data_IF_724180741706
#
_entry.id   IF_724180741706
#
_cell.length_a   1.000
_cell.length_b   1.000
_cell.length_c   1.000
_cell.angle_alpha   90.00
_cell.angle_beta   90.00
_cell.angle_gamma   90.00
#
_symmetry.space_group_name_H-M   'P 1'
#
loop_
_entity.id
_entity.type
_entity.pdbx_description
1 polymer ?
#
# COMPACT_ATOMS: atom_id res chain seq x y z
N UNK A 1 33.63 39.24 -3.35
CA UNK A 1 32.13 38.71 -3.77
C UNK A 1 32.25 37.68 -4.40
N UNK A 2 32.94 37.62 -6.02
CA UNK A 2 32.90 36.14 -6.72
C UNK A 2 33.05 34.90 -6.22
N UNK A 3 33.57 34.82 -5.23
CA UNK A 3 34.33 33.08 -4.37
C UNK A 3 32.29 33.12 -3.51
N UNK A 4 31.97 34.15 -3.01
CA UNK A 4 30.84 33.77 -2.24
C UNK A 4 29.18 32.87 -3.46
N UNK A 5 29.69 33.95 -4.45
CA UNK A 5 28.52 33.49 -5.46
C UNK A 5 29.19 32.00 -6.12
N UNK A 6 29.95 31.65 -6.30
CA UNK A 6 30.25 29.85 -6.47
C UNK A 6 29.66 29.18 -5.38
N UNK A 7 29.68 29.47 -4.23
CA UNK A 7 29.55 28.86 -2.85
C UNK A 7 28.04 28.51 -3.27
N UNK A 8 27.14 29.34 -3.31
CA UNK A 8 25.93 29.34 -2.91
C UNK A 8 25.36 28.59 -4.15
N UNK A 9 25.96 29.18 -5.67
CA UNK A 9 25.75 28.09 -7.09
C UNK A 9 25.75 26.58 -6.34
N UNK A 10 26.76 25.70 -5.69
CA UNK A 10 26.98 24.66 -5.23
C UNK A 10 25.90 24.36 -4.50
N UNK A 11 25.68 25.03 -3.50
CA UNK A 11 24.33 24.85 -3.01
C UNK A 11 23.35 24.26 -2.94
N UNK A 12 23.05 25.47 -4.33
CA UNK A 12 21.54 25.30 -4.96
C UNK A 12 21.69 23.85 -5.93
N UNK A 13 22.71 23.23 -6.27
CA UNK A 13 22.97 22.04 -7.04
C UNK A 13 22.79 20.68 -6.41
N UNK A 14 22.60 20.73 -5.03
CA UNK A 14 22.75 20.14 -4.24
C UNK A 14 21.46 19.99 -3.30
N UNK A 15 20.53 20.65 -3.35
CA UNK A 15 19.23 20.88 -2.62
C UNK A 15 18.29 19.89 -3.06
N UNK A 16 18.08 19.67 -4.38
CA UNK A 16 17.15 18.59 -5.67
C UNK A 16 17.22 17.10 -4.66
N UNK A 17 17.98 17.01 -4.11
CA UNK A 17 18.36 15.56 -3.89
C UNK A 17 17.79 14.92 -2.22
N UNK A 18 17.09 16.01 -1.66
CA UNK A 18 16.64 15.57 -0.18
C UNK A 18 15.10 15.77 -0.30
N UNK A 19 14.40 15.73 -1.52
CA UNK A 19 13.05 15.57 -1.73
C UNK A 19 12.41 13.96 -2.46
N UNK A 20 12.79 13.21 -1.37
CA UNK A 20 12.14 12.13 -1.98
C UNK A 20 10.70 12.01 -1.29
N UNK A 21 9.74 12.14 -2.04
CA UNK A 21 8.60 11.65 -1.31
C UNK A 21 8.64 10.72 -0.77
N UNK A 22 7.64 10.73 0.58
CA UNK A 22 7.53 9.74 1.61
C UNK A 22 6.44 9.01 1.49
N UNK A 23 6.67 6.99 1.39
CA UNK A 23 5.55 6.40 0.74
C UNK A 23 4.88 6.53 1.19
N UNK A 24 3.49 6.22 0.77
CA UNK A 24 1.95 6.22 1.53
C UNK A 24 2.24 5.11 2.30
N UNK A 25 0.92 5.52 3.51
CA UNK A 25 1.07 4.40 4.80
C UNK A 25 -0.02 3.55 4.14
N UNK A 26 0.25 2.54 4.41
CA UNK A 26 -1.19 1.34 4.17
C UNK A 26 -2.28 1.70 4.49
N UNK A 27 -2.48 2.48 5.95
CA UNK A 27 -3.53 2.80 5.99
C UNK A 27 -4.54 4.23 5.21
N UNK A 28 -3.47 4.71 4.61
CA UNK A 28 -4.14 5.23 3.65
C UNK A 28 -4.14 5.27 2.43
N UNK A 29 -3.70 3.60 2.09
CA UNK A 29 -3.75 3.17 0.72
C UNK A 29 -5.36 2.50 0.87
N UNK A 30 -5.33 1.46 2.48
CA UNK A 30 -7.15 1.16 2.75
C UNK A 30 -8.03 2.53 2.56
N UNK A 31 -7.62 3.24 2.81
CA UNK A 31 -9.03 4.37 2.72
C UNK A 31 -8.92 4.69 1.43
N UNK A 32 -8.28 4.69 0.39
CA UNK A 32 -8.36 5.30 -1.26
C UNK A 32 -8.69 3.99 -1.41
N UNK A 33 -8.41 2.86 -1.43
CA UNK A 33 -9.79 1.28 -1.90
C UNK A 33 -11.21 1.52 -1.24
N UNK A 34 -10.85 1.84 -0.08
CA UNK A 34 -12.78 2.31 0.47
C UNK A 34 -13.65 3.01 -0.66
N UNK A 35 -12.91 4.18 -0.77
CA UNK A 35 -13.23 5.42 -1.25
C UNK A 35 -13.72 4.94 -3.07
N UNK A 36 -12.38 4.18 -3.72
CA UNK A 36 -12.88 3.09 -4.38
C UNK A 36 -14.02 2.30 -4.57
N UNK A 37 -14.08 1.46 -3.45
CA UNK A 37 -15.14 0.81 -3.40
C UNK A 37 -16.81 1.48 -3.21
N UNK A 38 -16.41 2.58 -2.53
CA UNK A 38 -17.71 3.64 -2.83
C UNK A 38 -18.26 4.24 -3.73
N UNK A 39 -16.65 4.49 -4.37
CA UNK A 39 -17.20 5.49 -6.05
C UNK A 39 -17.79 4.20 -6.80
N UNK A 40 -17.59 2.35 -6.97
CA UNK A 40 -18.26 1.65 -7.75
C UNK A 40 -19.51 1.29 -7.23
N UNK A 41 -19.72 1.52 -5.70
CA UNK A 41 -21.60 1.55 -5.20
C UNK A 41 -22.37 2.39 -6.26
N UNK A 42 -21.81 3.71 -6.30
CA UNK A 42 -22.04 4.83 -6.65
C UNK A 42 -22.96 5.13 -8.28
N UNK A 43 -21.86 4.34 -9.30
CA UNK A 43 -22.04 3.70 -10.03
C UNK A 43 -22.89 3.20 -10.62
N UNK A 44 -23.73 1.96 -9.80
CA UNK A 44 -24.78 1.28 -9.98
C UNK A 44 -25.77 1.87 -8.93
N UNK A 45 -26.01 2.75 -8.46
CA UNK A 45 -26.89 3.82 -8.01
C UNK A 45 -27.53 4.56 -8.92
N UNK A 46 -29.17 4.26 -8.93
CA UNK A 46 -29.79 5.32 -9.78
C UNK A 46 -29.51 7.21 -9.81
N UNK A 47 -29.32 7.26 -10.66
CA UNK A 47 -29.08 9.13 -10.39
C UNK A 47 -30.49 9.60 -9.36
N UNK A 48 -29.79 10.22 -8.74
CA UNK A 48 -30.85 11.42 -7.64
C UNK A 48 -30.80 10.34 -6.54
N UNK A 49 -30.11 8.67 -6.20
CA UNK A 49 -31.00 8.11 -5.24
C UNK A 49 -30.59 9.16 -3.74
N UNK A 50 -30.93 8.99 -2.72
CA UNK A 50 -31.34 9.11 -1.52
C UNK A 50 -31.19 7.68 -0.55
N UNK A 51 -30.28 7.66 0.10
CA UNK A 51 -30.60 6.47 1.01
C UNK A 51 -31.56 6.91 2.73
N UNK A 52 -31.80 5.44 2.76
CA UNK A 52 -32.90 4.97 3.87
C UNK A 52 -31.92 4.89 4.93
N UNK A 53 -31.02 4.41 5.27
CA UNK A 53 -30.23 3.41 5.85
C UNK A 53 -29.35 2.92 5.30
N UNK A 54 -27.79 3.01 5.97
CA UNK A 54 -26.73 2.72 5.85
C UNK A 54 -26.21 1.40 6.80
N UNK A 55 -26.38 -0.02 6.73
CA UNK A 55 -25.85 -0.61 7.38
C UNK A 55 -24.23 -1.12 7.24
N UNK A 56 -23.56 -0.98 7.87
CA UNK A 56 -22.11 -1.35 7.67
C UNK A 56 -21.87 -2.39 8.37
N UNK A 57 -21.06 -3.86 8.18
CA UNK A 57 -20.73 -4.55 8.87
C UNK A 57 -19.13 -4.99 8.26
N UNK A 58 -18.36 -5.86 9.25
CA UNK A 58 -17.28 -5.92 9.53
C UNK A 58 -17.12 -7.16 10.36
N UNK A 59 -16.11 -7.84 9.99
CA UNK A 59 -15.05 -7.96 11.44
C UNK A 59 -14.68 -7.02 12.28
N UNK A 60 -14.13 -7.58 13.54
CA UNK A 60 -14.17 -6.50 14.58
C UNK A 60 -12.62 -5.98 14.47
N UNK A 61 -11.87 -6.46 14.22
CA UNK A 61 -10.32 -5.78 13.36
C UNK A 61 -10.75 -4.86 12.56
N UNK A 62 -11.80 -4.52 11.79
CA UNK A 62 -12.08 -3.19 10.72
C UNK A 62 -13.12 -2.68 10.93
N UNK A 63 -13.64 -2.65 12.65
CA UNK A 63 -15.04 -1.88 12.95
C UNK A 63 -14.65 -0.59 12.82
N UNK A 64 -13.05 0.18 13.11
CA UNK A 64 -12.60 1.72 12.66
C UNK A 64 -12.59 2.19 11.84
N UNK A 65 -13.06 1.22 10.25
CA UNK A 65 -12.85 1.68 9.19
C UNK A 65 -14.97 2.33 8.46
N UNK A 66 -16.00 2.14 9.69
CA UNK A 66 -17.12 2.22 9.24
C UNK A 66 -17.44 3.72 9.31
N UNK A 67 -16.63 4.25 10.36
CA UNK A 67 -16.52 6.15 9.92
C UNK A 67 -16.07 6.68 8.89
N UNK A 68 -14.88 5.82 8.47
CA UNK A 68 -14.24 6.45 6.75
C UNK A 68 -15.45 6.25 5.87
N UNK A 69 -15.73 4.54 5.72
CA UNK A 69 -16.92 4.27 4.90
C UNK A 69 -18.01 5.62 4.77
N UNK A 70 -18.19 6.34 6.12
CA UNK A 70 -19.91 6.96 6.54
C UNK A 70 -19.23 8.26 5.74
N UNK A 71 -17.87 8.78 5.89
CA UNK A 71 -17.66 10.00 5.66
C UNK A 71 -17.24 10.09 3.98
N UNK A 72 -16.81 9.10 3.43
CA UNK A 72 -16.27 9.29 2.18
C UNK A 72 -18.14 8.98 1.30
N UNK A 73 -18.82 8.52 1.60
CA UNK A 73 -20.47 8.12 1.56
C UNK A 73 -20.80 9.76 1.48
N UNK A 74 -20.56 10.38 2.61
CA UNK A 74 -21.06 12.02 3.30
C UNK A 74 -20.39 13.00 2.05
N UNK A 75 -19.08 12.64 2.07
CA UNK A 75 -18.77 13.49 1.06
C UNK A 75 -18.65 13.80 -0.39
N UNK A 76 -19.15 12.69 -1.27
CA UNK A 76 -19.75 12.08 -2.16
C UNK A 76 -21.29 12.69 -2.43
N UNK A 77 -21.76 13.41 -1.33
CA UNK A 77 -23.33 14.15 -1.90
C UNK A 77 -24.22 13.25 -1.50
N UNK A 78 -24.36 11.74 -1.03
CA UNK A 78 -25.37 10.53 -0.29
C UNK A 78 -25.61 10.85 0.92
N UNK A 79 -26.59 11.73 1.12
CA UNK A 79 -27.74 12.17 1.98
C UNK A 79 -28.61 10.81 2.74
N UNK A 80 -28.30 10.79 4.04
CA UNK A 80 -29.70 9.85 4.84
C UNK A 80 -30.97 10.94 4.49
N UNK A 81 -32.20 9.93 4.02
CA UNK A 81 -33.35 10.46 4.41
C UNK A 81 -34.70 10.00 4.78
N UNK A 82 -35.62 9.78 5.18
CA UNK A 82 -36.38 9.67 5.51
C UNK A 82 -37.49 9.32 4.55
N UNK A 83 -37.27 9.67 3.09
CA UNK A 83 -38.24 9.01 2.06
C UNK A 83 -39.18 7.74 1.89
N UNK A 84 -40.23 7.80 1.18
CA UNK A 84 -40.51 6.50 1.01
C UNK A 84 -39.64 5.51 0.33
N UNK A 85 -39.21 6.40 -1.39
CA UNK A 85 -38.68 5.76 -2.35
C UNK A 85 -37.30 5.66 -2.06
N UNK A 86 -36.34 5.72 -0.64
CA UNK A 86 -34.77 5.54 -0.49
C UNK A 86 -34.58 3.82 -0.46
N UNK A 87 -33.27 3.67 -0.76
CA UNK A 87 -32.99 2.68 -0.79
C UNK A 87 -32.38 2.32 0.10
N UNK A 88 -32.23 1.22 0.88
CA UNK A 88 -31.46 0.81 1.95
C UNK A 88 -29.95 -0.12 1.15
N UNK A 89 -29.08 0.39 1.61
CA UNK A 89 -27.42 0.28 1.14
C UNK A 89 -27.04 -0.94 2.24
N UNK A 90 -26.83 -2.16 2.44
CA UNK A 90 -26.10 -3.12 3.14
C UNK A 90 -24.40 -2.67 2.71
N UNK A 91 -23.39 -2.76 3.37
CA UNK A 91 -22.13 -3.21 3.04
C UNK A 91 -21.14 -3.66 4.13
N UNK A 92 -20.92 -4.58 3.70
CA UNK A 92 -19.97 -5.70 4.17
C UNK A 92 -18.67 -5.35 3.93
N UNK A 93 -17.70 -5.44 4.92
CA UNK A 93 -15.96 -5.47 4.40
C UNK A 93 -15.70 -6.57 4.74
N UNK A 94 -15.45 -7.31 3.81
CA UNK A 94 -15.24 -9.03 3.99
C UNK A 94 -13.81 -9.51 4.17
N UNK A 95 -12.85 -8.68 3.63
CA UNK A 95 -11.15 -8.98 3.93
C UNK A 95 -10.74 -7.90 3.51
N UNK A 96 -9.59 -7.12 4.34
CA UNK A 96 -8.31 -6.60 4.35
C UNK A 96 -6.90 -7.64 4.24
N UNK A 97 -6.15 -7.43 3.43
CA UNK A 97 -5.04 -7.96 3.54
C UNK A 97 -3.75 -6.68 2.57
N UNK A 98 -3.17 -6.77 3.43
CA UNK A 98 -1.45 -6.58 3.36
C UNK A 98 -0.18 -7.75 2.84
N UNK A 99 0.57 -8.03 1.48
CA UNK A 99 1.22 -8.94 1.31
C UNK A 99 2.22 -8.27 0.39
N UNK A 100 3.46 -8.52 1.60
CA UNK A 100 4.75 -7.90 0.70
C UNK A 100 5.86 -9.24 0.51
N UNK A 101 6.02 -9.14 -0.72
CA UNK A 101 7.07 -9.78 -1.86
C UNK A 101 8.35 -10.05 -0.77
N UNK A 102 9.15 -11.16 -1.08
CA UNK A 102 10.52 -11.48 -0.75
C UNK A 102 11.13 -10.17 -1.00
N UNK A 103 12.05 -10.28 -0.72
CA UNK A 103 13.02 -8.96 -0.70
C UNK A 103 13.80 -8.82 -2.05
N UNK A 104 14.44 -7.89 -2.92
CA UNK A 104 15.09 -7.78 -4.10
C UNK A 104 15.77 -6.56 -4.19
N UNK A 105 16.61 -6.75 -5.26
CA UNK A 105 17.63 -5.76 -5.35
C UNK A 105 17.91 -5.38 -7.22
N UNK A 106 17.96 -4.65 -7.69
CA UNK A 106 18.06 -4.28 -8.96
C UNK A 106 19.79 -4.17 -9.34
N UNK A 107 20.41 -3.92 -8.52
CA UNK A 107 22.14 -4.23 -8.76
C UNK A 107 22.30 -4.14 -7.38
N UNK A 108 23.88 -4.70 -7.54
CA UNK A 108 24.79 -5.76 -6.16
C UNK A 108 24.64 -4.53 -5.40
N UNK A 109 24.88 -3.19 -5.50
CA UNK A 109 25.09 -1.81 -4.66
C UNK A 109 23.44 -1.32 -4.38
N UNK A 110 22.48 -1.54 -4.89
CA UNK A 110 21.13 -0.83 -4.58
C UNK A 110 20.29 -1.65 -3.71
N UNK A 111 20.09 -0.87 -2.56
CA UNK A 111 18.56 -0.76 -1.50
C UNK A 111 17.84 -2.12 -1.98
N UNK A 112 17.94 -2.90 -0.86
CA UNK A 112 16.52 -4.08 -0.96
C UNK A 112 15.51 -3.17 -1.19
N UNK A 113 14.15 -4.24 -2.02
CA UNK A 113 12.71 -3.39 -2.40
C UNK A 113 12.06 -4.55 -2.24
N UNK A 114 10.76 -4.59 -1.99
CA UNK A 114 9.38 -5.26 -1.53
C UNK A 114 9.02 -4.69 -2.72
N UNK A 115 7.98 -5.74 -3.19
CA UNK A 115 6.40 -5.00 -3.62
C UNK A 115 5.30 -5.35 -2.90
N UNK A 116 4.90 -4.27 -1.96
CA UNK A 116 3.54 -4.16 -1.46
C UNK A 116 2.44 -4.38 -2.40
N UNK A 117 1.26 -5.41 -2.32
CA UNK A 117 0.09 -5.58 -2.53
C UNK A 117 -0.81 -5.56 -1.37
N UNK A 118 -1.79 -4.28 -1.44
CA UNK A 118 -3.08 -4.48 -0.32
C UNK A 118 -4.00 -4.54 -1.31
N UNK A 119 -4.62 -5.39 -0.76
CA UNK A 119 -6.75 -5.77 -1.15
C UNK A 119 -7.30 -5.65 -0.39
N UNK A 120 -8.47 -5.54 -0.99
CA UNK A 120 -9.93 -5.06 -0.02
C UNK A 120 -11.13 -5.84 -0.77
N UNK A 121 -11.86 -6.97 0.00
CA UNK A 121 -12.87 -7.22 -0.90
C UNK A 121 -14.18 -7.08 0.21
N UNK A 122 -14.69 -6.54 -0.62
CA UNK A 122 -16.52 -6.30 -0.17
C UNK A 122 -17.33 -6.91 -0.38
N UNK A 123 -18.86 -6.39 0.21
CA UNK A 123 -19.93 -7.33 -0.76
C UNK A 123 -20.76 -6.05 0.15
N UNK A 124 -21.65 -5.61 -1.05
CA UNK A 124 -22.74 -4.76 -0.45
C UNK A 124 -24.12 -5.27 -1.80
N UNK A 125 -24.90 -4.68 -1.24
CA UNK A 125 -26.50 -4.76 -1.27
C UNK A 125 -27.47 -3.66 -1.44
N UNK A 126 -27.84 -3.49 -2.31
CA UNK A 126 -29.07 -2.45 -2.37
C UNK A 126 -30.61 -2.76 -2.09
N UNK A 127 -31.27 -2.60 -1.24
CA UNK A 127 -32.69 -2.67 -1.15
C UNK A 127 -34.07 -1.31 -1.39
N UNK A 128 -34.84 -2.03 -1.49
CA UNK A 128 -36.25 -1.31 -1.78
C UNK A 128 -37.30 -1.95 -0.65
N UNK A 129 -37.91 -1.69 0.33
CA UNK A 129 -38.87 -2.18 0.94
C UNK A 129 -38.47 -3.70 1.45
N UNK A 130 -37.53 -3.76 2.14
CA UNK A 130 -37.10 -4.65 2.44
C UNK A 130 -36.53 -6.13 1.68
N UNK A 131 -36.56 -5.82 0.31
CA UNK A 131 -36.03 -6.54 -1.03
C UNK A 131 -35.21 -6.02 -1.56
N UNK A 132 -33.91 -7.14 -1.40
CA UNK A 132 -32.54 -6.72 -2.36
C UNK A 132 -32.77 -6.71 -3.37
N UNK A 133 -32.13 -5.49 -4.65
CA UNK A 133 -32.61 -5.44 -6.03
C UNK A 133 -31.50 -5.58 -6.37
N UNK A 134 -30.49 -5.19 -6.20
CA UNK A 134 -29.17 -5.36 -6.58
C UNK A 134 -28.01 -5.67 -5.39
N UNK A 135 -26.57 -7.04 -6.03
CA UNK A 135 -25.68 -7.10 -4.79
C UNK A 135 -24.93 -7.50 -5.35
N UNK A 136 -23.29 -7.46 -5.19
CA UNK A 136 -22.60 -7.86 -5.81
C UNK A 136 -21.10 -7.71 -4.90
N UNK A 137 -20.21 -7.96 -5.44
CA UNK A 137 -18.65 -8.32 -4.70
C UNK A 137 -18.10 -7.70 -5.26
N UNK A 138 -17.06 -6.79 -4.27
CA UNK A 138 -16.27 -5.56 -4.87
C UNK A 138 -15.07 -6.34 -4.40
N UNK A 139 -13.70 -6.23 -5.12
CA UNK A 139 -12.74 -6.47 -5.29
C UNK A 139 -11.64 -5.52 -5.95
N UNK A 140 -10.63 -4.63 -4.94
CA UNK A 140 -9.72 -3.93 -5.08
C UNK A 140 -8.87 -3.91 -4.61
N UNK A 141 -7.77 -3.99 -5.46
CA UNK A 141 -6.33 -4.13 -5.37
C UNK A 141 -5.38 -2.76 -5.50
N UNK A 142 -4.32 -2.26 -5.08
CA UNK A 142 -3.24 -1.83 -4.95
C UNK A 142 -1.41 -2.36 -4.63
N UNK A 143 -1.08 -2.12 -5.47
CA UNK A 143 0.86 -2.36 -5.89
C UNK A 143 1.26 -1.19 -5.83
N UNK A 144 2.54 -1.54 -5.04
CA UNK A 144 3.57 -0.34 -5.52
C UNK A 144 5.16 -1.12 -4.87
N UNK A 145 5.79 -0.77 -5.23
CA UNK A 145 7.33 -0.91 -5.10
C UNK A 145 7.91 -0.11 -3.84
N UNK A 146 8.17 -0.45 -2.94
CA UNK A 146 9.08 0.55 -1.77
C UNK A 146 10.33 -0.24 -1.01
N UNK A 147 11.05 0.64 -0.53
CA UNK A 147 12.34 0.08 -0.06
C UNK A 147 12.11 -0.83 1.18
N UNK A 148 12.95 -1.85 1.44
CA UNK A 148 12.49 -2.96 2.42
C UNK A 148 12.85 -1.94 4.21
N UNK A 149 13.30 -1.34 3.96
CA UNK A 149 13.67 -0.56 5.19
C UNK A 149 12.44 0.07 5.41
N UNK A 150 11.52 0.56 5.02
CA UNK A 150 10.09 1.36 4.77
C UNK A 150 9.15 0.63 5.06
N UNK A 151 9.07 -0.34 5.28
CA UNK A 151 7.98 -1.12 5.62
C UNK A 151 7.56 -1.02 7.01
N UNK A 152 8.58 -0.49 7.87
CA UNK A 152 8.08 -0.51 9.33
C UNK A 152 7.39 0.78 9.32
N UNK A 153 7.49 2.10 8.38
CA UNK A 153 6.80 3.39 8.36
C UNK A 153 5.98 3.39 7.74
N UNK A 154 5.07 2.56 6.91
CA UNK A 154 4.27 2.81 6.30
C UNK A 154 3.17 1.78 7.08
N UNK A 155 3.61 0.92 7.77
CA UNK A 155 2.46 -0.13 8.63
C UNK A 155 2.08 1.33 10.18
N UNK A 156 0.82 1.31 10.74
CA UNK A 156 0.85 1.89 11.75
C UNK A 156 0.58 1.15 13.02
N UNK A 157 1.94 1.31 13.91
CA UNK A 157 2.16 0.53 14.88
C UNK A 157 1.20 0.00 15.77
N UNK A 158 -0.02 0.60 15.95
CA UNK A 158 -1.10 0.34 16.79
C UNK A 158 -2.39 -0.08 16.06
N UNK A 159 -2.27 -0.46 14.74
CA UNK A 159 -3.29 -0.76 14.22
C UNK A 159 -2.91 -1.93 12.99
N UNK A 160 -3.57 -3.43 13.95
CA UNK A 160 -2.80 -4.53 13.19
C UNK A 160 -3.40 -4.58 11.74
N UNK A 161 -4.35 -4.07 11.26
CA UNK A 161 -5.40 -4.27 10.32
C UNK A 161 -3.90 -3.56 8.98
N UNK A 162 -3.05 -3.04 9.38
CA UNK A 162 -2.10 -2.18 8.68
C UNK A 162 -0.78 -3.10 8.05
N UNK A 163 -0.60 -4.11 9.06
CA UNK A 163 0.76 -4.72 9.45
C UNK A 163 0.30 -6.02 7.96
N UNK A 164 1.55 -6.35 7.25
CA UNK A 164 1.56 -7.34 6.56
C UNK A 164 2.19 -8.16 6.61
N UNK A 165 2.10 -9.58 6.04
CA UNK A 165 3.17 -10.91 6.39
C UNK A 165 4.40 -10.24 5.90
N UNK A 166 5.10 -10.40 6.89
CA UNK A 166 6.66 -9.62 6.53
C UNK A 166 7.75 -10.73 6.17
N UNK A 167 8.21 -10.49 5.18
CA UNK A 167 9.45 -11.52 4.06
C UNK A 167 10.50 -11.39 5.19
N UNK A 168 11.11 -12.49 4.75
CA UNK A 168 12.34 -12.71 5.33
C UNK A 168 13.59 -11.93 5.75
N UNK A 169 14.45 -11.32 6.36
CA UNK A 169 15.46 -10.28 6.56
C UNK A 169 16.27 -11.11 4.92
N UNK A 170 16.37 -10.55 4.33
CA UNK A 170 17.77 -10.62 3.32
C UNK A 170 19.17 -10.73 3.95
N UNK A 171 19.44 -11.16 4.86
CA UNK A 171 20.85 -11.51 5.49
C UNK A 171 21.80 -12.20 5.13
N UNK A 172 21.35 -13.10 3.76
CA UNK A 172 22.49 -14.44 3.67
C UNK A 172 22.92 -14.20 2.23
N UNK A 173 22.21 -13.31 1.08
CA UNK A 173 22.73 -12.83 -0.03
C UNK A 173 24.17 -11.70 0.28
N UNK A 174 23.47 -10.84 1.32
CA UNK A 174 24.52 -9.25 1.80
C UNK A 174 25.90 -10.17 1.34
N UNK A 175 25.25 -11.03 2.86
CA UNK A 175 27.16 -11.39 2.88
C UNK A 175 28.10 -12.81 2.17
N UNK A 176 26.81 -13.62 1.86
CA UNK A 176 27.74 -14.58 0.00
C UNK A 176 28.62 -14.13 -0.68
N UNK A 177 28.07 -12.62 -1.09
CA UNK A 177 28.64 -11.97 -2.08
C UNK A 177 30.07 -11.58 -1.56
N UNK A 178 30.47 -10.84 -0.72
CA UNK A 178 31.78 -10.31 -0.54
C UNK A 178 32.81 -11.44 -0.04
N UNK A 179 32.11 -12.63 0.03
CA UNK A 179 32.58 -14.01 0.60
C UNK A 179 32.86 -14.53 -0.99
N UNK A 180 32.22 -14.80 -1.87
CA UNK A 180 32.53 -14.90 -3.07
C UNK A 180 33.45 -14.29 -3.77
N UNK A 181 33.39 -13.10 -3.76
CA UNK A 181 34.04 -12.04 -4.22
C UNK A 181 35.67 -12.32 -3.57
N UNK A 182 35.84 -12.01 -2.37
CA UNK A 182 37.08 -11.87 -1.52
C UNK A 182 37.81 -13.42 -2.40
N UNK A 183 36.52 -14.83 -2.07
CA UNK A 183 37.36 -15.83 -2.42
C UNK A 183 38.09 -15.84 -3.60
N UNK A 184 36.83 -15.47 -4.47
CA UNK A 184 37.19 -15.45 -5.79
C UNK A 184 38.84 -14.91 -6.12
N UNK A 185 38.92 -14.05 -5.62
CA UNK A 185 40.30 -12.78 -5.90
C UNK A 185 41.48 -13.66 -4.82
N UNK A 186 41.29 -14.49 -3.99
CA UNK A 186 42.29 -14.98 -3.79
C UNK A 186 42.67 -16.49 -4.03
N UNK A 187 41.37 -17.18 -4.66
CA UNK A 187 41.61 -18.36 -5.30
C UNK A 187 42.62 -18.33 -6.95
N UNK A 188 42.46 -16.83 -7.59
CA UNK A 188 42.96 -16.60 -8.56
C UNK A 188 43.97 -16.11 -8.06
N UNK A 189 44.51 -15.41 -7.21
CA UNK A 189 46.22 -15.19 -6.63
C UNK A 189 46.75 -16.46 -6.54
N UNK A 190 46.43 -17.43 -5.82
CA UNK A 190 47.16 -18.28 -5.65
C UNK A 190 47.20 -19.23 -6.91
N UNK A 191 46.45 -19.33 -7.45
CA UNK A 191 46.11 -19.96 -9.12
C UNK A 191 47.74 -19.57 -9.79
N UNK A 192 47.24 -18.57 -9.95
CA UNK A 192 48.29 -17.56 -10.87
C UNK A 192 49.99 -17.72 -10.19
N UNK A 193 49.92 -17.67 -8.99
CA UNK A 193 51.12 -17.84 -8.56
C UNK A 193 51.60 -19.35 -8.58
N UNK A 194 50.78 -20.44 -8.70
CA UNK A 194 51.23 -21.69 -8.37
C UNK A 194 51.55 -22.31 -9.58
N UNK A 195 51.03 -21.45 -10.78
CA UNK A 195 51.17 -22.05 -12.32
C UNK A 195 52.12 -21.85 -12.75
N UNK A 196 52.86 -19.85 -12.40
CA UNK A 196 53.98 -19.67 -12.87
C UNK A 196 54.95 -19.43 -11.86
N UNK A 197 55.06 -20.33 -10.99
CA UNK A 197 56.21 -20.99 -10.31
C UNK A 197 56.78 -22.29 -10.26
N UNK A 198 56.52 -22.59 -11.45
CA UNK A 198 56.74 -24.19 -11.88
C UNK A 198 58.19 -23.60 -13.31
#
# INVERSE_FOLDING_TARGET
MKRSINILAVLFFFLPQLLSAQPKSNLDIIYDLIEENVNQILTILPHEVTLKEIEFSSPKEYENLENRFLHTLNNKGILRTDSVHSFLLKYSLDQIGILYSEPFRGSLLSDYKVERNIFLSSTFALGINNHVKHSEIIESEYSDTLYYSDIKNVETPNLSITHGTKPSEPLFESLLEPVIAIGAVIVTIILLFTVRSK
#
